data_IF_595145151408
#
_entry.id   IF_595145151408
#
_cell.length_a   1.000
_cell.length_b   1.000
_cell.length_c   1.000
_cell.angle_alpha   90.00
_cell.angle_beta   90.00
_cell.angle_gamma   90.00
#
_symmetry.space_group_name_H-M   'P 1'
#
loop_
_entity.id
_entity.type
_entity.pdbx_description
1 polymer ?
#
# COMPACT_ATOMS: atom_id res chain seq x y z
N UNK A 1 -5.45 -22.25 -50.11
CA UNK A 1 -6.44 -22.19 -48.92
C UNK A 1 -5.07 -21.72 -47.63
N UNK A 2 -5.05 -21.02 -47.00
CA UNK A 2 -4.03 -20.54 -45.71
C UNK A 2 -4.74 -20.09 -44.58
N UNK A 3 -4.67 -21.16 -43.60
CA UNK A 3 -5.34 -20.63 -42.46
C UNK A 3 -4.84 -20.33 -41.56
N UNK A 4 -5.62 -18.79 -41.43
CA UNK A 4 -5.41 -17.31 -40.92
C UNK A 4 -5.80 -18.21 -39.59
N UNK A 5 -5.01 -18.04 -38.74
CA UNK A 5 -4.81 -18.54 -37.27
C UNK A 5 -5.41 -17.53 -36.41
N UNK A 6 -6.47 -16.73 -36.20
CA UNK A 6 -7.03 -16.33 -35.65
C UNK A 6 -6.66 -16.46 -34.15
N UNK A 7 -6.00 -15.10 -33.97
CA UNK A 7 -4.91 -15.13 -32.57
C UNK A 7 -6.32 -14.71 -31.46
N UNK A 8 -6.74 -15.37 -30.30
CA UNK A 8 -7.60 -14.78 -29.16
C UNK A 8 -6.98 -13.66 -29.08
N UNK A 9 -8.47 -12.79 -28.65
CA UNK A 9 -8.45 -11.43 -28.26
C UNK A 9 -7.71 -11.12 -26.56
N UNK A 10 -6.44 -10.67 -26.80
CA UNK A 10 -5.70 -10.31 -25.08
C UNK A 10 -6.65 -9.25 -24.81
N UNK A 11 -7.67 -9.64 -24.34
CA UNK A 11 -8.50 -8.38 -23.40
C UNK A 11 -8.84 -8.45 -21.97
N UNK A 12 -9.02 -9.65 -21.47
CA UNK A 12 -8.94 -9.78 -19.95
C UNK A 12 -7.57 -9.93 -19.40
N UNK A 13 -6.60 -9.90 -19.83
CA UNK A 13 -5.29 -10.01 -18.52
C UNK A 13 -5.49 -8.42 -18.38
N UNK A 14 -5.12 -7.77 -19.21
CA UNK A 14 -4.87 -6.08 -19.28
C UNK A 14 -5.94 -5.16 -17.77
N UNK A 15 -7.12 -5.96 -17.69
CA UNK A 15 -7.67 -5.33 -16.64
C UNK A 15 -7.40 -5.66 -15.01
N UNK A 16 -7.05 -6.71 -15.24
CA UNK A 16 -6.71 -7.30 -14.28
C UNK A 16 -5.22 -7.17 -13.36
N UNK A 17 -4.25 -6.42 -13.98
CA UNK A 17 -3.15 -5.84 -14.43
C UNK A 17 -2.99 -4.59 -13.01
N UNK A 18 -3.48 -3.82 -13.19
CA UNK A 18 -3.49 -3.05 -12.17
C UNK A 18 -3.99 -3.06 -10.47
N UNK A 19 -5.13 -4.32 -10.74
CA UNK A 19 -5.52 -4.37 -9.25
C UNK A 19 -4.43 -5.59 -8.70
N UNK A 20 -3.35 -6.35 -9.23
CA UNK A 20 -2.52 -7.57 -8.81
C UNK A 20 -1.14 -6.24 -8.53
N UNK A 21 -1.29 -5.28 -9.72
CA UNK A 21 0.30 -4.62 -9.36
C UNK A 21 -0.28 -3.43 -8.02
N UNK A 22 -1.88 -2.98 -7.63
CA UNK A 22 -1.78 -2.01 -6.55
C UNK A 22 -1.72 -3.27 -5.09
N UNK A 23 -2.41 -4.38 -5.57
CA UNK A 23 -2.48 -5.74 -4.26
C UNK A 23 -0.64 -6.08 -3.73
N UNK A 24 -0.07 -6.73 -4.56
CA UNK A 24 1.51 -6.66 -4.20
C UNK A 24 2.47 -5.20 -3.62
N UNK A 25 2.26 -4.02 -4.78
CA UNK A 25 2.65 -3.05 -4.24
C UNK A 25 2.30 -2.75 -2.33
N UNK A 26 0.72 -2.65 -2.37
CA UNK A 26 0.93 -2.55 -0.96
C UNK A 26 1.09 -3.49 -0.02
N UNK A 27 1.14 -5.06 -0.48
CA UNK A 27 1.67 -5.82 0.49
C UNK A 27 2.76 -5.98 0.86
N UNK A 28 3.84 -5.81 0.19
CA UNK A 28 5.55 -5.48 0.59
C UNK A 28 5.25 -3.71 1.04
N UNK A 29 4.79 -2.74 0.45
CA UNK A 29 5.05 -1.52 0.69
C UNK A 29 4.50 -1.15 1.90
N UNK A 30 3.25 -1.07 2.37
CA UNK A 30 2.50 -1.00 3.36
C UNK A 30 3.33 -1.34 4.68
N UNK A 31 3.45 -2.49 4.77
CA UNK A 31 4.53 -3.10 6.19
C UNK A 31 6.11 -2.20 6.03
N UNK A 32 6.42 -2.09 4.79
CA UNK A 32 8.03 -1.39 4.46
C UNK A 32 7.72 0.35 5.06
N UNK A 33 6.64 1.08 4.34
CA UNK A 33 6.59 2.26 5.19
C UNK A 33 6.10 2.54 6.42
N UNK A 34 5.20 1.57 7.37
CA UNK A 34 4.97 1.59 8.50
C UNK A 34 6.16 1.13 9.28
N UNK A 35 7.31 0.13 9.14
CA UNK A 35 8.62 -0.12 9.50
C UNK A 35 9.63 1.28 9.68
N UNK A 36 8.75 2.09 8.72
CA UNK A 36 9.90 3.45 8.21
C UNK A 36 9.12 4.59 9.12
N UNK A 37 7.94 4.60 9.18
CA UNK A 37 7.32 5.86 9.67
C UNK A 37 7.50 5.81 11.10
N UNK A 38 6.75 5.44 12.01
CA UNK A 38 6.86 4.63 13.19
C UNK A 38 7.99 4.42 14.11
N UNK A 39 9.25 4.00 13.88
CA UNK A 39 10.57 4.09 14.10
C UNK A 39 11.23 5.44 14.21
N UNK A 40 10.75 6.34 12.86
CA UNK A 40 11.25 7.68 12.60
C UNK A 40 10.21 8.44 13.00
N UNK A 41 8.95 8.36 13.84
CA UNK A 41 8.57 9.29 14.39
C UNK A 41 8.55 9.26 15.74
N UNK A 42 8.89 7.91 16.23
CA UNK A 42 9.80 7.88 17.86
C UNK A 42 10.86 8.17 17.89
N UNK A 43 11.66 8.37 17.11
CA UNK A 43 12.86 8.89 16.46
C UNK A 43 13.28 10.58 16.85
N UNK A 44 11.95 10.95 15.99
CA UNK A 44 12.41 12.51 16.46
C UNK A 44 11.26 12.73 17.56
N UNK A 45 10.71 12.46 17.88
CA UNK A 45 9.76 12.73 19.29
C UNK A 45 10.73 12.30 20.43
N UNK A 46 11.73 11.34 20.28
CA UNK A 46 12.87 10.95 21.71
C UNK A 46 14.19 12.24 21.05
N UNK A 47 14.17 13.10 20.14
CA UNK A 47 15.51 13.60 19.85
C UNK A 47 15.00 15.18 20.30
N UNK A 48 13.53 15.28 20.20
CA UNK A 48 12.95 16.38 20.79
C UNK A 48 12.97 16.55 22.44
N UNK A 49 12.50 15.69 23.24
CA UNK A 49 12.76 15.79 24.38
C UNK A 49 14.15 15.47 25.02
N UNK A 50 14.88 14.38 24.84
CA UNK A 50 16.08 13.93 25.50
C UNK A 50 17.92 14.47 24.30
N UNK A 51 17.15 14.81 23.49
CA UNK A 51 18.45 15.32 22.19
C UNK A 51 18.91 14.27 21.63
N UNK A 52 19.49 13.87 20.15
CA UNK A 52 19.93 13.56 19.52
C UNK A 52 20.91 12.73 20.18
N UNK A 53 20.77 11.29 20.24
CA UNK A 53 21.42 9.87 21.20
C UNK A 53 21.75 8.91 20.21
N UNK A 54 22.82 8.40 20.07
CA UNK A 54 23.13 7.71 19.54
C UNK A 54 22.45 5.77 19.35
N UNK A 55 22.46 5.79 20.62
CA UNK A 55 21.44 4.73 21.06
C UNK A 55 20.41 5.04 20.44
N UNK A 56 19.25 5.95 20.89
CA UNK A 56 18.50 6.11 20.53
C UNK A 56 18.19 5.58 18.85
N UNK A 57 18.85 6.07 18.57
CA UNK A 57 19.02 5.66 16.57
C UNK A 57 19.43 3.83 16.55
N UNK A 58 20.22 3.37 17.24
CA UNK A 58 20.20 2.25 17.04
C UNK A 58 19.08 1.10 17.44
N UNK A 59 18.58 2.17 18.51
CA UNK A 59 16.92 1.25 18.87
C UNK A 59 16.05 1.16 17.67
N UNK A 60 15.85 2.84 17.57
CA UNK A 60 14.78 2.60 16.40
C UNK A 60 14.97 1.78 14.70
N UNK A 61 16.79 1.76 14.88
CA UNK A 61 17.06 1.00 13.40
C UNK A 61 16.57 -0.56 13.80
N UNK A 62 16.92 -1.14 15.01
CA UNK A 62 17.12 -2.21 15.49
C UNK A 62 15.06 -2.75 15.33
N UNK A 63 14.40 -1.86 15.33
CA UNK A 63 12.81 -2.24 15.53
C UNK A 63 12.42 -2.01 13.98
N UNK A 64 13.38 -1.49 13.40
CA UNK A 64 12.62 -1.69 11.60
C UNK A 64 12.19 -3.11 11.24
N UNK A 65 13.30 -3.94 11.62
CA UNK A 65 12.82 -5.36 11.11
C UNK A 65 11.97 -6.03 11.81
N UNK A 66 11.96 -5.71 13.11
CA UNK A 66 10.96 -6.07 14.06
C UNK A 66 9.77 -5.90 13.39
N UNK A 67 9.24 -4.76 13.31
CA UNK A 67 7.92 -3.85 12.83
C UNK A 67 7.08 -5.00 11.44
N UNK A 68 8.33 -5.20 10.75
CA UNK A 68 8.40 -5.55 9.29
C UNK A 68 8.16 -6.94 9.32
N UNK A 69 8.91 -7.89 10.08
CA UNK A 69 8.41 -9.26 10.68
C UNK A 69 7.23 -9.26 11.26
N UNK A 70 6.71 -8.61 12.07
CA UNK A 70 5.49 -8.53 12.65
C UNK A 70 4.28 -8.33 12.39
N UNK A 71 4.42 -7.25 11.44
CA UNK A 71 3.28 -7.01 10.30
C UNK A 71 2.88 -8.03 9.43
N UNK A 72 3.68 -9.09 8.87
CA UNK A 72 3.55 -10.40 8.28
C UNK A 72 2.75 -11.57 8.95
N UNK A 73 3.69 -11.57 10.57
CA UNK A 73 2.92 -12.69 11.47
C UNK A 73 1.57 -12.15 12.47
N UNK A 74 1.91 -10.66 12.59
CA UNK A 74 -0.10 -10.49 12.62
C UNK A 74 -1.12 -10.37 11.48
N UNK A 75 -0.65 -10.34 10.45
CA UNK A 75 -1.96 -10.28 9.12
C UNK A 75 -1.89 -8.92 8.74
N UNK A 76 -1.17 -7.63 9.57
CA UNK A 76 -1.97 -6.22 8.89
C UNK A 76 -1.41 -6.00 7.24
N UNK A 77 -0.82 -7.22 7.14
CA UNK A 77 -0.83 -7.05 5.35
C UNK A 77 -2.12 -7.51 4.26
N UNK A 78 -3.23 -8.01 5.62
CA UNK A 78 -4.57 -8.29 4.71
C UNK A 78 -5.39 -7.47 4.46
N UNK A 79 -5.54 -6.34 5.14
CA UNK A 79 -6.10 -5.08 5.14
C UNK A 79 -5.31 -4.01 4.11
N UNK A 80 -3.99 -4.02 4.24
CA UNK A 80 -3.18 -3.60 3.16
C UNK A 80 -3.39 -4.07 1.71
N UNK A 81 -3.56 -5.46 1.66
CA UNK A 81 -4.00 -5.97 0.49
C UNK A 81 -4.62 -5.47 -0.10
N UNK A 82 -6.11 -5.64 0.87
CA UNK A 82 -7.22 -5.32 0.38
C UNK A 82 -7.61 -3.74 -0.49
N UNK A 83 -6.89 -2.96 0.59
CA UNK A 83 -6.92 -1.20 0.42
C UNK A 83 -6.10 -1.08 -1.02
N UNK A 84 -5.13 -2.17 -1.21
CA UNK A 84 -4.55 -1.99 -2.74
C UNK A 84 -5.04 -2.11 -3.43
N UNK A 85 -5.41 -3.34 -3.20
CA UNK A 85 -6.81 -3.99 -4.89
C UNK A 85 -7.62 -3.30 -5.07
N UNK A 86 -8.05 -2.60 -4.14
CA UNK A 86 -9.48 -1.63 -4.16
C UNK A 86 -8.96 -0.58 -5.25
N UNK A 87 -7.96 0.45 -4.74
CA UNK A 87 -7.57 1.28 -5.21
C UNK A 87 -6.71 0.98 -6.73
N UNK A 88 -6.19 -0.06 -7.00
CA UNK A 88 -5.70 -0.98 -8.35
C UNK A 88 -7.17 -0.76 -9.05
N UNK A 89 -8.25 -0.79 -8.20
CA UNK A 89 -9.03 -1.10 -9.30
C UNK A 89 -10.00 -0.29 -10.31
N UNK A 90 -9.78 0.82 -8.73
CA UNK A 90 -10.30 2.34 -9.10
C UNK A 90 -9.27 2.99 -10.34
N UNK A 91 -7.91 2.52 -10.38
CA UNK A 91 -7.19 3.32 -10.68
C UNK A 91 -6.65 4.62 -11.16
N UNK A 92 -6.79 5.31 -12.45
CA UNK A 92 -6.37 6.71 -12.69
C UNK A 92 -7.72 7.80 -12.67
N UNK A 93 -8.55 6.74 -12.64
CA UNK A 93 -10.01 7.31 -13.05
C UNK A 93 -10.38 8.56 -12.35
N UNK A 94 -10.06 9.26 -10.96
CA UNK A 94 -10.11 10.25 -9.98
C UNK A 94 -9.06 10.81 -9.57
N UNK A 95 -8.74 12.52 -10.02
CA UNK A 95 -8.18 13.31 -9.75
C UNK A 95 -7.22 13.02 -8.54
N UNK A 96 -5.63 13.09 -8.63
CA UNK A 96 -4.64 12.71 -7.63
C UNK A 96 -4.58 13.24 -6.16
N UNK A 97 -5.34 13.99 -5.24
CA UNK A 97 -5.76 14.92 -4.26
C UNK A 97 -6.97 13.80 -4.04
N UNK A 98 -8.29 13.22 -4.69
CA UNK A 98 -9.40 12.37 -4.28
C UNK A 98 -8.85 11.03 -4.47
N UNK A 99 -7.96 10.73 -5.04
CA UNK A 99 -7.28 9.10 -5.41
C UNK A 99 -6.55 9.08 -3.41
N UNK A 100 -5.92 10.22 -3.27
CA UNK A 100 -4.70 10.06 -2.12
C UNK A 100 -6.06 9.88 -1.01
N UNK A 101 -6.94 11.20 -1.08
CA UNK A 101 -7.80 11.11 0.29
C UNK A 101 -8.81 9.46 0.39
N UNK A 102 -9.13 8.73 -1.30
CA UNK A 102 -10.06 7.37 -1.15
C UNK A 102 -9.05 6.65 -0.50
N UNK A 103 -8.02 6.84 -0.80
CA UNK A 103 -6.80 5.53 -0.19
C UNK A 103 -6.89 5.52 1.20
N UNK A 104 -6.55 6.67 1.48
CA UNK A 104 -6.40 6.98 3.00
C UNK A 104 -8.05 6.29 3.94
N UNK A 105 -9.34 7.24 3.30
CA UNK A 105 -10.55 5.84 4.38
C UNK A 105 -10.11 4.88 3.55
N UNK A 106 -10.10 4.01 2.73
CA UNK A 106 -10.15 2.69 2.40
C UNK A 106 -9.17 2.64 3.35
N UNK A 107 -8.37 2.58 3.81
CA UNK A 107 -6.93 1.86 4.37
C UNK A 107 -6.94 1.75 5.66
N UNK A 108 -7.77 3.38 6.10
CA UNK A 108 -7.81 3.19 7.73
C UNK A 108 -9.40 2.56 8.38
N UNK A 109 -10.16 2.34 7.25
CA UNK A 109 -11.63 1.31 7.65
C UNK A 109 -11.00 -0.03 7.53
N UNK A 110 -10.40 -0.61 6.21
CA UNK A 110 -9.73 -1.99 6.11
C UNK A 110 -9.09 -2.29 7.82
N UNK A 111 -8.35 -1.00 8.48
CA UNK A 111 -7.17 -1.36 9.20
C UNK A 111 -8.04 -1.12 10.22
N UNK A 112 -8.61 -0.33 11.25
CA UNK A 112 -9.99 -0.15 11.66
C UNK A 112 -10.93 -1.66 11.93
N UNK A 113 -11.53 -2.00 10.60
CA UNK A 113 -12.20 -3.49 10.84
C UNK A 113 -11.34 -4.47 11.06
N UNK A 114 -10.44 -4.74 10.33
CA UNK A 114 -9.20 -5.63 10.69
C UNK A 114 -8.58 -6.11 12.66
N UNK A 115 -8.67 -4.73 13.17
CA UNK A 115 -8.60 -4.45 14.59
C UNK A 115 -9.71 -5.02 15.22
N UNK A 116 -11.13 -4.45 14.94
CA UNK A 116 -12.44 -4.75 15.41
C UNK A 116 -12.51 -6.35 15.33
N UNK A 117 -12.43 -6.92 14.33
CA UNK A 117 -12.17 -8.21 13.82
C UNK A 117 -11.37 -9.02 14.76
N UNK A 118 -10.02 -8.90 15.23
CA UNK A 118 -9.25 -9.25 15.93
C UNK A 118 -9.20 -9.73 17.23
N UNK A 119 -9.77 -8.23 17.52
CA UNK A 119 -10.37 -7.84 19.39
C UNK A 119 -11.84 -8.89 19.51
N UNK A 120 -12.46 -8.78 18.59
CA UNK A 120 -13.59 -9.83 18.82
C UNK A 120 -13.37 -11.80 18.39
N UNK A 121 -12.27 -11.69 17.56
CA UNK A 121 -12.03 -13.13 17.52
C UNK A 121 -11.24 -13.49 18.76
N UNK A 122 -10.61 -12.45 19.52
CA UNK A 122 -9.81 -13.14 20.81
C UNK A 122 -10.36 -12.55 21.95
N UNK A 123 -11.69 -12.38 22.16
CA UNK A 123 -12.40 -11.50 23.00
C UNK A 123 -11.97 -11.01 23.95
N UNK A 124 -11.17 -9.61 23.41
CA UNK A 124 -10.56 -8.94 24.29
C UNK A 124 -11.47 -7.85 23.98
N UNK A 125 -11.96 -6.90 25.14
CA UNK A 125 -12.80 -5.78 25.33
C UNK A 125 -12.26 -4.64 24.50
N UNK A 126 -10.72 -4.30 24.38
CA UNK A 126 -10.35 -3.25 24.08
C UNK A 126 -9.14 -3.21 23.18
N UNK A 127 -9.31 -2.29 21.79
CA UNK A 127 -7.69 -2.30 20.87
C UNK A 127 -6.79 -2.33 21.37
N UNK A 128 -5.84 -2.99 21.52
CA UNK A 128 -4.43 -3.04 21.96
C UNK A 128 -3.60 -1.64 21.78
N UNK A 129 -3.03 -1.40 22.31
CA UNK A 129 -2.35 0.08 22.26
C UNK A 129 -0.97 -0.31 20.60
N UNK A 130 -0.77 -2.05 20.62
CA UNK A 130 -0.41 -1.67 19.49
C UNK A 130 -1.46 -1.53 18.22
N UNK A 131 -2.78 -2.01 18.52
CA UNK A 131 -3.61 -1.86 17.00
C UNK A 131 -4.18 0.03 16.66
N UNK A 132 -4.25 0.28 18.04
CA UNK A 132 -3.93 1.80 18.18
C UNK A 132 -2.96 2.35 16.91
N UNK A 133 -1.73 2.49 17.69
CA UNK A 133 -0.52 2.62 16.64
C UNK A 133 -0.84 2.29 15.21
N UNK A 134 -1.35 1.21 15.15
CA UNK A 134 -1.28 0.79 13.22
C UNK A 134 -2.38 1.47 12.67
N UNK A 135 -3.41 1.42 13.58
CA UNK A 135 -4.26 2.54 12.53
C UNK A 135 -3.75 3.80 12.74
N UNK A 136 -2.58 4.65 13.04
CA UNK A 136 -2.58 5.99 13.25
C UNK A 136 -1.61 5.72 12.10
N UNK A 137 -0.51 4.80 11.90
CA UNK A 137 0.12 4.98 10.92
C UNK A 137 -0.09 4.28 9.55
N UNK A 138 -1.49 3.47 9.46
CA UNK A 138 -2.62 3.33 8.57
C UNK A 138 -2.81 4.28 7.55
N UNK A 139 -3.11 5.52 8.14
CA UNK A 139 -3.23 6.68 7.59
C UNK A 139 -2.17 7.60 6.82
N UNK A 140 -0.93 7.61 7.20
CA UNK A 140 0.21 7.88 6.28
C UNK A 140 0.77 6.86 5.46
N UNK A 141 0.87 5.71 6.03
CA UNK A 141 1.36 4.20 5.30
C UNK A 141 0.23 5.08 3.88
N UNK A 142 -1.03 4.63 3.74
CA UNK A 142 -1.91 4.81 2.42
C UNK A 142 -1.98 5.79 2.28
N UNK A 143 -1.73 7.21 2.65
CA UNK A 143 -1.48 8.85 2.04
C UNK A 143 -0.40 8.32 0.90
N UNK A 144 1.03 7.81 1.40
CA UNK A 144 1.98 7.97 0.85
C UNK A 144 1.96 6.61 -0.72
N UNK A 145 1.20 5.28 0.20
CA UNK A 145 1.43 4.22 -1.28
C UNK A 145 -0.30 5.08 -2.40
N UNK A 146 -1.01 5.07 -1.77
CA UNK A 146 -1.84 6.14 -2.47
C UNK A 146 -1.37 6.70 -3.62
N UNK A 147 -0.23 7.64 -3.02
CA UNK A 147 0.13 8.53 -3.90
C UNK A 147 1.38 8.65 -5.47
N UNK A 148 1.89 7.27 -4.26
CA UNK A 148 2.71 6.55 -5.41
C UNK A 148 1.81 5.71 -6.66
N UNK A 149 1.06 5.31 -6.35
CA UNK A 149 0.46 4.22 -6.80
C UNK A 149 -0.43 5.00 -7.76
N UNK A 150 -0.61 5.97 -7.97
CA UNK A 150 -0.88 7.05 -8.81
C UNK A 150 -0.65 7.46 -9.82
N UNK A 151 0.90 8.09 -9.37
CA UNK A 151 2.36 8.36 -9.90
C UNK A 151 2.37 7.16 -11.24
N UNK A 152 2.60 6.20 -10.63
CA UNK A 152 2.93 4.78 -11.24
C UNK A 152 1.86 4.35 -12.52
N UNK A 153 0.70 4.78 -11.89
CA UNK A 153 -0.33 4.54 -13.26
C UNK A 153 -0.71 5.44 -14.14
N UNK A 154 -0.41 6.49 -13.71
CA UNK A 154 -0.66 7.85 -14.84
C UNK A 154 0.94 7.63 -15.45
N UNK A 155 2.12 7.46 -15.33
CA UNK A 155 3.57 7.22 -15.76
C UNK A 155 2.75 5.65 -16.98
N UNK A 156 2.53 4.39 -16.90
CA UNK A 156 1.99 3.79 -17.04
C UNK A 156 1.01 3.65 -18.44
N UNK A 157 0.14 4.85 -18.08
CA UNK A 157 -0.77 5.09 -19.22
C UNK A 157 -0.39 6.35 -20.38
N UNK A 158 0.73 7.12 -20.19
CA UNK A 158 1.44 8.17 -20.39
C UNK A 158 2.38 7.08 -21.61
N UNK A 159 3.02 5.82 -21.04
CA UNK A 159 3.89 5.45 -22.14
C UNK A 159 3.28 4.44 -23.40
N UNK A 160 1.45 4.01 -22.65
CA UNK A 160 0.77 3.43 -23.44
C UNK A 160 0.50 4.24 -24.65
N UNK A 161 0.18 5.80 -24.01
CA UNK A 161 -0.27 6.40 -25.49
C UNK A 161 1.05 7.34 -26.20
N UNK A 162 2.53 7.03 -25.69
CA UNK A 162 3.59 7.37 -26.47
C UNK A 162 3.76 6.63 -26.94
N UNK A 163 3.60 5.25 -27.18
CA UNK A 163 4.12 4.14 -28.43
C UNK A 163 3.52 4.32 -29.69
N UNK A 164 4.47 4.39 -30.48
CA UNK A 164 3.80 4.80 -31.89
C UNK A 164 3.16 3.72 -32.26
N UNK A 165 2.21 3.65 -33.04
CA UNK A 165 1.24 2.79 -33.74
C UNK A 165 2.38 1.85 -34.67
N UNK A 166 2.84 0.83 -34.64
CA UNK A 166 3.82 -0.06 -35.33
C UNK A 166 2.95 0.05 -36.72
N UNK A 167 3.30 0.81 -37.63
CA UNK A 167 3.06 0.82 -39.05
C UNK A 167 2.92 -0.63 -39.46
N UNK A 168 1.97 -1.16 -40.12
CA UNK A 168 1.77 -2.00 -40.78
C UNK A 168 2.57 -2.41 -42.21
N UNK A 169 2.73 -3.13 -42.54
CA UNK A 169 3.49 -3.20 -43.88
C UNK A 169 3.37 -2.60 -44.93
N UNK A 170 3.31 -1.78 -45.98
CA UNK A 170 2.47 -1.90 -47.30
C UNK A 170 3.34 -2.98 -47.89
#
# INVERSE_FOLDING_TARGET
MSATFERPPRKSSRSSAPVVFGCVSFAVGAPLVAALVWPLVMLVAWSVIDGPQWDTLTLCAGMVPLIFVASFLFGYVLPAIVAGGIMGAIGTRIRRRGFVLLGVIVGASAMTGYALLKAFLLGMDEIGGIDGVAILDSFVTSAVMSHWLHRRLERAKRAESGAPAHDGPA
#
